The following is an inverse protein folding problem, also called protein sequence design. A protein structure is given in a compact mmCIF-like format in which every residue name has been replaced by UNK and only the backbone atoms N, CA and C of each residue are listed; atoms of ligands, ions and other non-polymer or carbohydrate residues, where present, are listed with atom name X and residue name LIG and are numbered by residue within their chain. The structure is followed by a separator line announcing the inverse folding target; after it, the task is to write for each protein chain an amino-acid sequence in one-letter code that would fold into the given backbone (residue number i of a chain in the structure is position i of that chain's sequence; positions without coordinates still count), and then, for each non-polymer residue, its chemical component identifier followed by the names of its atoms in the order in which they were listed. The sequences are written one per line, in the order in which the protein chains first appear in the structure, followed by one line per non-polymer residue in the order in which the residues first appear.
data_IF_142138703400
#
_entry.id   IF_142138703400
#
_cell.length_a   1.000
_cell.length_b   1.000
_cell.length_c   1.000
_cell.angle_alpha   90.00
_cell.angle_beta   90.00
_cell.angle_gamma   90.00
#
_symmetry.space_group_name_H-M   'P 1'
#
loop_
_entity.id
_entity.type
_entity.pdbx_description
1 polymer ?
#
# COMPACT_ATOMS: atom_id res chain seq x y z
N UNK A 1 -10.26 -20.36 -38.13
CA UNK A 1 -9.50 -20.65 -36.98
C UNK A 1 -9.13 -19.47 -36.52
N UNK A 2 -10.15 -19.29 -35.44
CA UNK A 2 -9.55 -18.18 -34.36
C UNK A 2 -8.88 -18.80 -33.06
N UNK A 3 -7.23 -18.87 -33.36
CA UNK A 3 -6.79 -19.50 -32.04
C UNK A 3 -7.30 -18.59 -30.49
N UNK A 4 -7.80 -19.19 -29.85
CA UNK A 4 -7.67 -19.02 -28.49
C UNK A 4 -6.55 -18.77 -27.76
N UNK A 5 -6.02 -17.41 -27.96
CA UNK A 5 -4.75 -17.29 -27.40
C UNK A 5 -4.77 -17.44 -25.74
N UNK A 6 -3.96 -18.79 -25.51
CA UNK A 6 -4.02 -19.45 -24.37
C UNK A 6 -3.65 -18.33 -23.03
N UNK A 7 -3.56 -18.29 -21.94
CA UNK A 7 -3.94 -17.51 -20.93
C UNK A 7 -1.73 -17.37 -20.68
N UNK A 8 -1.30 -16.60 -20.52
CA UNK A 8 -0.18 -16.36 -20.31
C UNK A 8 0.32 -17.58 -19.27
N UNK A 9 2.04 -17.96 -18.49
CA UNK A 9 1.69 -18.99 -17.51
C UNK A 9 1.44 -18.94 -16.72
N UNK A 10 1.85 -17.10 -16.17
CA UNK A 10 1.46 -16.81 -15.25
C UNK A 10 0.10 -16.99 -14.83
N UNK A 11 -0.86 -16.75 -15.07
CA UNK A 11 -2.52 -16.41 -15.19
C UNK A 11 -2.86 -17.63 -15.99
N UNK A 12 -2.78 -18.95 -16.06
CA UNK A 12 -2.81 -20.17 -16.02
C UNK A 12 -3.47 -20.68 -14.75
N UNK A 13 -4.34 -21.37 -14.38
CA UNK A 13 -5.21 -21.69 -13.03
C UNK A 13 -3.91 -23.37 -13.38
N UNK A 14 -3.16 -23.51 -11.49
CA UNK A 14 -2.35 -24.87 -11.74
C UNK A 14 -3.54 -26.18 -11.19
N UNK A 15 -2.71 -26.89 -12.26
CA UNK A 15 -3.20 -28.21 -12.40
C UNK A 15 -3.75 -28.48 -10.63
N UNK A 16 -5.22 -29.09 -10.56
CA UNK A 16 -5.53 -29.11 -9.30
C UNK A 16 -5.99 -28.54 -8.29
N UNK A 17 -6.07 -27.32 -8.63
CA UNK A 17 -6.41 -26.19 -7.53
C UNK A 17 -8.08 -25.61 -8.06
N UNK A 18 -8.86 -25.54 -7.19
CA UNK A 18 -10.01 -25.48 -7.10
C UNK A 18 -10.28 -24.00 -6.97
N UNK A 19 -11.40 -23.56 -7.51
CA UNK A 19 -11.57 -22.16 -7.37
C UNK A 19 -12.31 -21.48 -6.21
N UNK A 20 -12.33 -22.67 -5.26
CA UNK A 20 -12.66 -21.91 -3.81
C UNK A 20 -11.47 -21.76 -3.39
N UNK A 21 -10.37 -21.95 -3.86
CA UNK A 21 -8.85 -22.09 -3.27
C UNK A 21 -8.19 -20.84 -4.10
N UNK A 22 -8.97 -20.83 -5.43
CA UNK A 22 -7.82 -19.19 -6.31
C UNK A 22 -8.53 -17.92 -5.57
N UNK A 23 -10.48 -18.08 -5.46
CA UNK A 23 -11.01 -17.29 -4.19
C UNK A 23 -10.37 -16.81 -3.07
N UNK A 24 -9.87 -18.05 -2.43
CA UNK A 24 -9.73 -17.79 -0.59
C UNK A 24 -8.52 -16.69 -0.87
N UNK A 25 -7.40 -17.48 -2.21
CA UNK A 25 -5.86 -16.52 -2.14
C UNK A 25 -6.08 -15.20 -3.09
N UNK A 26 -7.18 -15.17 -3.33
CA UNK A 26 -7.33 -13.66 -4.23
C UNK A 26 -7.86 -12.38 -3.11
N UNK A 27 -8.48 -13.03 -1.99
CA UNK A 27 -9.19 -12.49 -1.37
C UNK A 27 -7.83 -11.77 -0.36
N UNK A 28 -6.96 -12.80 -0.11
CA UNK A 28 -6.20 -12.68 0.82
C UNK A 28 -5.16 -11.42 0.24
N UNK A 29 -4.85 -11.58 -0.77
CA UNK A 29 -4.10 -10.75 -1.76
C UNK A 29 -5.18 -9.44 -1.54
N UNK A 30 -6.10 -9.26 -2.13
CA UNK A 30 -6.74 -8.01 -1.95
C UNK A 30 -6.80 -7.16 -0.32
N UNK A 31 -6.77 -8.37 0.44
CA UNK A 31 -6.40 -7.72 1.89
C UNK A 31 -5.04 -6.74 1.98
N UNK A 32 -4.05 -7.31 1.26
CA UNK A 32 -2.84 -7.12 1.79
C UNK A 32 -2.97 -5.69 0.63
N UNK A 33 -2.91 -5.58 -0.43
CA UNK A 33 -3.87 -4.13 -1.24
C UNK A 33 -4.26 -3.64 -0.52
N UNK A 34 -4.99 -3.45 0.21
CA UNK A 34 -5.98 -2.40 1.63
C UNK A 34 -5.00 -2.07 2.03
N UNK A 35 -4.23 -3.35 2.43
CA UNK A 35 -2.93 -2.50 3.41
C UNK A 35 -2.06 -1.70 3.33
N UNK A 36 -1.47 -2.01 1.75
CA UNK A 36 -0.30 -1.52 0.94
C UNK A 36 -1.11 0.12 0.84
N UNK A 37 -2.39 0.25 0.62
CA UNK A 37 -3.24 1.41 0.34
C UNK A 37 -3.13 2.24 1.90
N UNK A 38 -3.14 1.35 3.05
CA UNK A 38 -3.12 2.04 4.47
C UNK A 38 -1.47 2.64 4.58
N UNK A 39 -0.89 1.67 4.28
CA UNK A 39 0.51 2.35 4.17
C UNK A 39 0.86 3.55 3.50
N UNK A 40 0.66 4.06 2.71
CA UNK A 40 1.05 4.72 1.57
C UNK A 40 0.09 6.17 1.92
N UNK A 41 -0.80 5.77 3.15
CA UNK A 41 -1.44 6.53 3.54
C UNK A 41 -0.27 7.29 5.12
N UNK A 42 0.21 6.42 5.47
CA UNK A 42 1.38 6.58 6.74
C UNK A 42 2.52 7.93 6.17
N UNK A 43 3.14 7.18 4.28
CA UNK A 43 3.77 7.88 4.11
C UNK A 43 3.12 9.45 3.86
N UNK A 44 2.50 9.52 3.48
CA UNK A 44 1.77 10.98 3.17
C UNK A 44 1.64 12.03 4.18
N UNK A 45 0.86 10.83 5.12
CA UNK A 45 1.28 11.79 7.00
C UNK A 45 2.61 11.83 7.29
N UNK A 46 3.03 11.02 7.39
CA UNK A 46 5.01 11.49 7.34
C UNK A 46 5.42 12.91 7.08
N UNK A 47 5.26 12.78 5.86
CA UNK A 47 5.87 13.84 4.68
C UNK A 47 4.99 15.15 5.10
N UNK A 48 3.59 15.16 4.90
CA UNK A 48 2.70 16.46 5.58
C UNK A 48 3.31 16.86 6.54
N UNK A 49 3.62 16.34 7.96
CA UNK A 49 3.40 16.55 9.28
C UNK A 49 4.99 17.12 9.23
N UNK A 50 5.63 16.57 8.56
CA UNK A 50 7.24 16.96 8.59
C UNK A 50 7.30 17.96 8.10
N UNK A 51 6.61 18.34 6.64
CA UNK A 51 6.71 20.07 6.16
C UNK A 51 6.15 20.89 6.89
N UNK A 52 4.52 20.51 7.62
CA UNK A 52 3.89 21.64 8.60
C UNK A 52 4.87 21.72 9.47
N UNK A 53 5.99 20.70 10.24
CA UNK A 53 7.05 21.22 11.22
C UNK A 53 7.85 22.35 11.21
N UNK A 54 8.22 22.01 9.57
CA UNK A 54 9.26 23.10 9.15
C UNK A 54 8.58 24.36 8.75
N UNK A 55 7.13 24.50 8.60
CA UNK A 55 6.54 25.80 8.58
C UNK A 55 6.24 26.64 9.44
N UNK A 56 6.32 24.99 10.93
CA UNK A 56 5.96 26.13 11.97
C UNK A 56 7.36 26.62 12.52
N UNK A 57 8.17 25.82 12.28
CA UNK A 57 9.73 26.33 12.19
C UNK A 57 10.02 27.91 11.81
N UNK A 58 9.67 28.17 10.54
CA UNK A 58 9.83 29.54 9.89
C UNK A 58 9.00 30.40 10.30
N UNK A 59 7.75 29.90 11.13
CA UNK A 59 6.71 30.87 11.57
C UNK A 59 7.13 31.20 12.98
N UNK A 60 7.43 30.38 13.75
CA UNK A 60 8.63 30.79 15.10
C UNK A 60 9.26 31.71 14.60
N UNK A 61 10.05 31.96 13.60
CA UNK A 61 11.33 32.45 13.73
C UNK A 61 11.30 33.67 12.79
N UNK A 62 9.83 34.11 12.07
CA UNK A 62 9.20 35.32 12.09
C UNK A 62 8.32 36.22 12.60
N UNK A 63 7.66 35.37 13.69
CA UNK A 63 7.36 36.14 14.87
C UNK A 63 8.34 36.51 16.39
N UNK A 64 9.59 35.63 15.86
CA UNK A 64 10.84 36.44 16.95
C UNK A 64 11.39 37.77 15.90
N UNK A 65 11.61 37.85 14.50
CA UNK A 65 11.51 38.49 14.18
C UNK A 65 10.50 40.25 13.94
N UNK A 66 9.50 39.52 14.34
CA UNK A 66 8.50 40.60 13.97
C UNK A 66 8.60 40.82 15.60
N UNK A 67 9.21 40.71 16.79
CA UNK A 67 9.31 41.65 17.90
C UNK A 67 8.33 40.58 18.83
N UNK A 68 7.84 39.52 18.52
CA UNK A 68 6.48 38.36 19.21
C UNK A 68 7.83 37.11 20.00
N UNK A 69 8.35 37.81 20.57
CA UNK A 69 9.66 36.98 20.83
C UNK A 69 9.05 35.88 22.34
N UNK A 70 8.13 36.33 23.15
CA UNK A 70 7.83 35.65 24.10
C UNK A 70 6.75 34.24 23.25
N UNK A 71 5.54 34.18 22.31
CA UNK A 71 5.06 33.64 21.55
C UNK A 71 5.84 32.80 21.26
N UNK A 72 6.57 33.33 19.90
CA UNK A 72 8.01 32.27 19.55
C UNK A 72 8.51 31.53 20.38
N UNK A 73 9.00 31.52 21.57
CA UNK A 73 9.70 30.66 22.32
C UNK A 73 8.63 29.77 23.12
N UNK A 74 7.46 30.21 23.50
CA UNK A 74 6.81 29.66 23.59
C UNK A 74 5.84 28.35 22.69
N UNK A 75 5.76 28.73 21.74
CA UNK A 75 5.59 27.85 20.43
C UNK A 75 6.48 26.70 20.07
N UNK A 76 7.82 26.98 19.96
CA UNK A 76 9.08 26.22 19.77
C UNK A 76 9.67 25.45 21.22
N UNK A 77 8.83 25.68 22.09
CA UNK A 77 9.60 25.04 23.46
C UNK A 77 7.71 23.57 23.28
N UNK A 78 6.81 24.24 22.90
CA UNK A 78 5.67 23.15 22.80
C UNK A 78 5.25 22.44 22.18
N UNK A 79 5.52 22.56 20.48
CA UNK A 79 4.99 22.38 19.43
C UNK A 79 6.18 22.05 18.22
N UNK A 80 7.30 22.96 18.31
CA UNK A 80 8.51 22.43 17.20
C UNK A 80 8.95 21.05 17.38
N UNK A 81 8.94 20.00 16.69
CA UNK A 81 9.83 18.98 17.18
C UNK A 81 8.97 17.90 18.21
N UNK A 82 7.82 18.29 18.60
CA UNK A 82 6.90 17.37 19.39
C UNK A 82 6.70 16.22 18.91
N UNK A 83 6.56 15.07 18.93
CA UNK A 83 6.22 14.12 18.41
C UNK A 83 5.18 13.59 18.49
N UNK A 84 4.30 13.32 17.43
CA UNK A 84 3.19 13.06 16.91
C UNK A 84 1.99 12.45 17.74
N UNK A 85 2.87 10.97 18.81
CA UNK A 85 2.10 10.28 19.01
C UNK A 85 3.10 9.98 20.19
N UNK A 86 2.76 9.30 21.39
CA UNK A 86 4.00 9.03 22.48
C UNK A 86 5.34 8.08 22.30
N UNK A 87 6.16 8.95 22.68
CA UNK A 87 7.62 8.71 22.22
C UNK A 87 7.95 7.96 20.72
N UNK A 88 7.10 8.81 19.69
CA UNK A 88 6.96 8.55 18.51
C UNK A 88 7.04 9.74 17.31
N UNK A 89 7.74 10.04 16.57
CA UNK A 89 8.01 10.78 15.43
C UNK A 89 7.58 10.34 14.75
N UNK A 90 6.97 10.93 13.25
CA UNK A 90 5.96 10.30 12.31
C UNK A 90 6.92 9.08 11.20
N UNK A 91 7.68 9.19 11.53
CA UNK A 91 8.76 8.16 10.05
C UNK A 91 8.75 6.99 11.43
N UNK A 92 8.64 7.10 12.92
CA UNK A 92 8.63 5.82 13.95
C UNK A 92 7.73 5.31 13.51
N UNK A 93 6.54 5.63 13.38
CA UNK A 93 5.20 5.33 13.20
C UNK A 93 5.03 4.57 11.83
N UNK A 94 5.59 4.91 10.63
CA UNK A 94 6.46 3.88 9.67
C UNK A 94 6.64 2.66 9.78
N UNK A 95 8.04 2.78 10.67
CA UNK A 95 8.48 2.03 10.43
C UNK A 95 8.00 0.43 11.63
N UNK A 96 7.19 1.15 12.58
CA UNK A 96 6.70 0.24 13.84
C UNK A 96 5.55 -0.40 12.68
N UNK A 97 4.48 0.34 11.99
CA UNK A 97 3.90 -0.10 10.83
C UNK A 97 4.23 -1.03 9.84
N UNK A 98 5.39 -0.51 9.18
CA UNK A 98 6.00 -1.65 8.24
C UNK A 98 6.27 -3.31 9.14
N UNK A 99 7.24 -2.46 10.38
CA UNK A 99 7.78 -4.16 10.82
C UNK A 99 6.88 -4.58 11.49
N UNK A 100 5.78 -4.27 11.96
CA UNK A 100 4.61 -5.13 13.17
C UNK A 100 3.77 -5.72 12.17
N UNK A 101 3.38 -4.91 11.09
CA UNK A 101 1.89 -5.49 10.38
C UNK A 101 1.68 -5.74 9.09
N UNK A 102 2.18 -4.79 8.18
CA UNK A 102 2.64 -4.73 6.90
C UNK A 102 3.61 -5.78 6.42
N UNK A 103 4.74 -5.88 6.84
CA UNK A 103 5.77 -6.88 6.50
C UNK A 103 5.10 -8.48 6.55
N UNK A 104 4.79 -8.54 7.92
CA UNK A 104 4.19 -9.98 8.43
C UNK A 104 3.06 -10.23 7.37
N UNK A 105 2.24 -9.58 7.35
CA UNK A 105 1.32 -9.75 6.16
C UNK A 105 1.94 -10.53 4.75
N UNK A 106 2.81 -8.86 4.19
CA UNK A 106 2.81 -9.63 2.51
C UNK A 106 3.82 -10.47 2.57
N UNK A 107 4.30 -11.27 3.90
CA UNK A 107 4.98 -12.99 4.27
C UNK A 107 4.18 -14.06 3.99
N UNK A 108 2.92 -13.75 5.09
CA UNK A 108 1.90 -14.43 4.89
C UNK A 108 1.25 -15.12 3.96
N UNK A 109 1.14 -13.67 2.76
CA UNK A 109 0.29 -14.32 1.49
C UNK A 109 1.10 -14.53 0.67
N UNK A 110 2.32 -14.23 0.67
CA UNK A 110 3.60 -15.11 -0.33
C UNK A 110 3.25 -16.34 -0.05
N UNK A 111 3.55 -16.66 1.32
CA UNK A 111 3.51 -18.17 1.54
C UNK A 111 2.30 -18.74 1.01
N UNK A 112 1.09 -18.37 1.24
CA UNK A 112 0.12 -18.80 0.91
C UNK A 112 -0.23 -19.17 -0.35
N UNK A 113 0.40 -17.96 -1.16
CA UNK A 113 0.45 -18.21 -3.02
C UNK A 113 1.25 -18.81 -3.31
N UNK A 114 2.34 -19.11 -2.72
CA UNK A 114 3.70 -20.04 -3.38
C UNK A 114 3.24 -21.40 -2.98
N UNK A 115 2.50 -21.93 -2.14
CA UNK A 115 2.06 -23.04 -1.45
C UNK A 115 0.65 -23.79 -2.23
N UNK A 116 -0.42 -22.54 -2.34
CA UNK A 116 -1.39 -23.11 -3.00
C UNK A 116 -1.79 -22.59 -4.37
N UNK A 117 -1.13 -21.74 -4.71
CA UNK A 117 -1.12 -21.30 -6.79
C UNK A 117 0.12 -21.44 -7.22
N UNK A 118 1.05 -21.86 -6.94
CA UNK A 118 2.46 -22.07 -7.64
C UNK A 118 3.14 -20.50 -7.22
N UNK A 119 2.73 -19.75 -6.77
CA UNK A 119 3.44 -18.50 -6.41
C UNK A 119 2.47 -17.01 -7.56
N UNK A 120 1.62 -18.03 -8.32
CA UNK A 120 0.84 -17.04 -9.53
C UNK A 120 0.24 -16.10 -8.91
N UNK A 121 -0.20 -14.99 -9.55
CA UNK A 121 -0.41 -13.51 -9.25
C UNK A 121 -1.81 -13.39 -9.53
N UNK A 122 -3.09 -12.90 -9.35
CA UNK A 122 -4.54 -12.40 -10.16
C UNK A 122 -4.93 -13.38 -11.03
N UNK A 123 -4.72 -14.52 -9.90
CA UNK A 123 -5.35 -15.88 -11.21
C UNK A 123 -7.45 -15.66 -11.03
N UNK A 124 -7.90 -15.12 -9.51
CA UNK A 124 -9.15 -14.83 -9.96
C UNK A 124 -9.30 -13.89 -10.84
N UNK A 125 -8.79 -12.44 -10.57
CA UNK A 125 -8.88 -11.58 -11.35
C UNK A 125 -8.57 -11.90 -13.19
N UNK A 126 -7.92 -12.70 -13.30
CA UNK A 126 -7.23 -13.33 -14.67
C UNK A 126 -8.76 -14.00 -15.18
N UNK A 127 -9.69 -15.04 -14.50
CA UNK A 127 -10.62 -15.48 -14.56
C UNK A 127 -11.82 -14.48 -14.98
N UNK A 128 -11.85 -14.29 -13.98
CA UNK A 128 -13.28 -12.84 -14.19
C UNK A 128 -13.24 -11.46 -15.77
N UNK A 129 -11.94 -11.73 -16.30
CA UNK A 129 -11.71 -10.57 -17.18
C UNK A 129 -11.58 -11.79 -17.96
N UNK A 130 -11.44 -12.79 -18.17
CA UNK A 130 -11.59 -14.07 -18.99
C UNK A 130 -13.09 -14.07 -19.15
N UNK A 131 -14.18 -14.32 -18.57
CA UNK A 131 -15.58 -14.02 -18.18
C UNK A 131 -16.00 -12.93 -18.91
N UNK A 132 -15.63 -11.66 -18.72
CA UNK A 132 -16.07 -10.08 -19.07
C UNK A 132 -15.73 -9.92 -20.72
N UNK A 133 -14.52 -10.52 -21.14
CA UNK A 133 -13.94 -10.19 -22.35
C UNK A 133 -14.91 -10.43 -23.81
N UNK A 134 -15.04 -9.33 -24.53
CA UNK A 134 -15.16 -10.42 -25.90
C UNK A 134 -14.27 -10.32 -26.71
N UNK A 135 -14.57 -11.93 -26.96
CA UNK A 135 -13.68 -12.58 -27.58
C UNK A 135 -13.74 -12.08 -29.50
N UNK A 136 -13.23 -12.13 -29.46
CA UNK A 136 -12.23 -11.53 -30.92
C UNK A 136 -12.30 -9.80 -31.09
N UNK A 137 -12.47 -9.00 -30.35
CA UNK A 137 -12.35 -7.82 -30.17
C UNK A 137 -10.96 -7.32 -29.93
N UNK A 138 -10.39 -6.55 -30.71
CA UNK A 138 -8.58 -6.34 -30.56
C UNK A 138 -8.59 -5.50 -28.99
N UNK A 139 -9.00 -4.52 -28.57
CA UNK A 139 -9.45 -3.79 -27.04
C UNK A 139 -9.67 -4.72 -26.05
N UNK A 140 -10.28 -5.97 -26.09
CA UNK A 140 -10.63 -6.73 -25.42
C UNK A 140 -8.88 -7.87 -25.41
N UNK A 141 -8.09 -8.26 -25.59
CA UNK A 141 -7.03 -8.94 -25.88
C UNK A 141 -6.61 -9.85 -24.78
N UNK A 142 -6.57 -10.81 -24.74
CA UNK A 142 -6.28 -11.53 -23.51
C UNK A 142 -4.74 -11.21 -22.71
N UNK A 143 -4.12 -11.06 -23.85
CA UNK A 143 -2.61 -10.25 -23.54
C UNK A 143 -2.41 -9.11 -23.61
N UNK A 144 -1.57 -8.07 -23.19
CA UNK A 144 -1.23 -6.75 -23.47
C UNK A 144 -0.80 -6.80 -25.58
#
# INVERSE_FOLDING_TARGET
MHEQSTPDEEHQDPPGVDDATIEAVGRLTEALETVERARGHLYSFHQLSGEADFKIGDAVDQLRAAGHTELADSLSRRIVGRNVLPGRWTFQVVEEYDDGYWQPLRDAEREVRDELVEGRRHLAESQLKEERRTHGHPGHARRP
#
